data_IF_036764941465
#
_entry.id   IF_036764941465
#
_cell.length_a   1.000
_cell.length_b   1.000
_cell.length_c   1.000
_cell.angle_alpha   90.00
_cell.angle_beta   90.00
_cell.angle_gamma   90.00
#
_symmetry.space_group_name_H-M   'P 1'
#
loop_
_entity.id
_entity.type
_entity.pdbx_description
1 polymer ?
#
# COMPACT_ATOMS: atom_id res chain seq x y z
N UNK A 1 -14.20 -14.57 5.43
CA UNK A 1 -12.80 -13.71 5.77
C UNK A 1 -13.17 -13.04 6.97
N UNK A 2 -12.25 -13.72 8.38
CA UNK A 2 -12.53 -13.54 9.58
C UNK A 2 -10.94 -12.13 9.73
N UNK A 3 -11.59 -10.90 10.14
CA UNK A 3 -11.19 -9.79 10.16
C UNK A 3 -10.73 -9.68 11.80
N UNK A 4 -9.11 -10.09 11.83
CA UNK A 4 -8.18 -10.49 12.98
C UNK A 4 -8.30 -9.21 13.87
N UNK A 5 -9.04 -9.28 15.23
CA UNK A 5 -9.52 -8.11 16.20
C UNK A 5 -7.70 -7.30 16.79
N UNK A 6 -7.08 -8.42 17.20
CA UNK A 6 -5.81 -8.38 17.66
C UNK A 6 -5.05 -7.05 16.97
N UNK A 7 -4.84 -7.21 15.67
CA UNK A 7 -3.80 -6.33 14.54
C UNK A 7 -4.38 -4.87 14.45
N UNK A 8 -5.72 -4.76 14.81
CA UNK A 8 -6.28 -3.69 14.81
C UNK A 8 -6.22 -2.90 16.13
N UNK A 9 -6.51 -3.37 17.35
CA UNK A 9 -6.30 -2.92 18.83
C UNK A 9 -4.63 -2.84 18.34
N UNK A 10 -3.81 -3.33 18.46
CA UNK A 10 -2.52 -3.30 18.31
C UNK A 10 -2.27 -1.97 17.85
N UNK A 11 -2.54 -1.63 16.97
CA UNK A 11 -2.06 -0.29 16.02
C UNK A 11 -2.61 0.71 16.54
N UNK A 12 -4.39 0.69 16.77
CA UNK A 12 -4.77 1.37 17.57
C UNK A 12 -4.06 1.57 18.52
N UNK A 13 -3.61 1.11 19.75
CA UNK A 13 -3.09 1.54 20.96
C UNK A 13 -1.54 2.25 20.88
N UNK A 14 -0.98 1.48 19.65
CA UNK A 14 0.31 2.02 19.43
C UNK A 14 0.24 3.44 18.83
N UNK A 15 -1.16 3.72 18.09
CA UNK A 15 -1.34 5.40 17.63
C UNK A 15 -1.28 6.39 18.98
N UNK A 16 -2.52 5.51 20.24
CA UNK A 16 -2.27 6.22 21.21
C UNK A 16 -1.78 6.48 21.91
N UNK A 17 -0.75 5.65 22.10
CA UNK A 17 0.73 5.32 23.44
C UNK A 17 1.35 6.97 22.22
N UNK A 18 1.63 6.75 20.96
CA UNK A 18 2.66 7.70 20.31
C UNK A 18 2.16 9.21 20.66
N UNK A 19 0.75 9.37 20.40
CA UNK A 19 0.45 10.67 20.69
C UNK A 19 0.37 11.05 22.00
N UNK A 20 0.54 10.33 23.29
CA UNK A 20 0.40 10.21 24.73
C UNK A 20 2.06 10.75 25.45
N UNK A 21 3.16 10.13 24.58
CA UNK A 21 4.41 10.55 24.73
C UNK A 21 5.25 11.71 23.91
N UNK A 22 4.46 11.83 23.35
CA UNK A 22 4.74 12.78 21.75
C UNK A 22 5.09 13.95 22.60
N UNK A 23 6.14 15.07 22.89
CA UNK A 23 6.63 16.01 23.62
C UNK A 23 5.56 17.29 22.55
N UNK A 24 4.84 18.08 23.19
CA UNK A 24 4.52 19.37 22.16
C UNK A 24 5.50 19.83 21.72
N UNK A 25 5.34 19.87 20.64
CA UNK A 25 6.44 20.41 19.71
C UNK A 25 5.97 21.71 19.01
N UNK A 26 7.19 22.80 19.40
CA UNK A 26 6.51 24.25 19.27
C UNK A 26 6.27 24.31 18.16
N UNK A 27 7.20 24.14 16.52
CA UNK A 27 6.73 24.37 16.07
C UNK A 27 5.89 23.43 14.84
N UNK A 28 4.86 22.65 15.53
CA UNK A 28 3.72 21.43 14.77
C UNK A 28 2.35 22.78 15.08
N UNK A 29 1.71 23.05 14.49
CA UNK A 29 0.21 23.62 14.77
C UNK A 29 -0.60 22.59 15.14
N UNK A 30 -0.20 21.27 15.05
CA UNK A 30 -1.28 20.60 15.97
C UNK A 30 -0.01 19.48 16.32
N UNK A 31 -0.90 18.56 17.29
CA UNK A 31 0.43 17.39 18.15
C UNK A 31 0.72 16.30 17.01
N UNK A 32 1.93 15.64 17.85
CA UNK A 32 2.55 14.48 16.44
C UNK A 32 1.25 13.52 16.46
N UNK A 33 1.03 13.10 15.55
CA UNK A 33 0.58 11.51 15.08
C UNK A 33 -0.61 11.74 15.04
N UNK A 34 -1.42 13.46 14.59
CA UNK A 34 -2.65 12.90 14.53
C UNK A 34 -3.58 12.95 13.57
N UNK A 35 -2.52 12.69 12.26
CA UNK A 35 -2.51 12.67 11.13
C UNK A 35 -2.93 11.18 10.32
N UNK A 36 -2.85 10.33 11.56
CA UNK A 36 -2.80 8.75 11.34
C UNK A 36 -3.93 8.18 11.55
N UNK A 37 -4.64 7.21 11.05
CA UNK A 37 -5.82 6.44 11.89
C UNK A 37 -6.00 4.92 11.60
N UNK A 38 -6.80 4.51 11.86
CA UNK A 38 -6.49 2.69 11.53
C UNK A 38 -8.25 2.89 11.58
N UNK A 39 -8.71 1.89 10.53
CA UNK A 39 -10.10 1.14 10.47
C UNK A 39 -9.76 0.09 10.25
N UNK A 40 -10.78 -0.66 11.15
CA UNK A 40 -10.90 -2.35 10.94
C UNK A 40 -11.79 -2.90 9.53
N UNK A 41 -11.52 -3.26 8.46
CA UNK A 41 -12.36 -3.40 7.50
C UNK A 41 -11.60 -4.25 6.06
N UNK A 42 -12.43 -5.01 5.96
CA UNK A 42 -12.11 -5.85 4.37
C UNK A 42 -11.51 -5.10 3.35
N UNK A 43 -10.38 -4.17 3.14
CA UNK A 43 -10.16 -3.73 1.96
C UNK A 43 -10.28 -4.31 0.24
N UNK A 44 -10.60 -5.92 0.30
CA UNK A 44 -10.88 -6.49 -0.79
C UNK A 44 -12.61 -6.30 -1.59
N UNK A 45 -13.53 -5.99 -0.07
CA UNK A 45 -14.66 -5.80 -0.04
C UNK A 45 -15.03 -4.51 -0.29
N UNK A 46 -14.85 -3.50 0.81
CA UNK A 46 -15.68 -2.55 0.99
C UNK A 46 -14.76 -1.17 0.98
N UNK A 47 -13.33 -1.22 -0.08
CA UNK A 47 -12.96 0.02 -0.34
C UNK A 47 -13.63 1.34 -0.67
N UNK A 48 -14.63 0.89 -2.11
CA UNK A 48 -15.21 2.15 -2.50
C UNK A 48 -16.62 2.42 -1.34
N UNK A 49 -16.88 2.10 -0.53
CA UNK A 49 -17.50 2.30 0.98
C UNK A 49 -17.31 3.43 1.12
N UNK A 50 -16.00 3.18 1.68
CA UNK A 50 -15.31 4.01 2.37
C UNK A 50 -14.62 5.73 2.08
N UNK A 51 -14.11 5.18 1.22
CA UNK A 51 -13.16 6.33 0.19
C UNK A 51 -13.52 6.17 -1.39
N UNK A 52 -14.24 7.72 -1.04
CA UNK A 52 -14.51 8.78 -2.22
C UNK A 52 -13.85 8.26 -3.28
N UNK A 53 -14.39 8.27 -4.75
CA UNK A 53 -13.24 8.80 -6.32
C UNK A 53 -12.42 9.11 -6.18
N UNK A 54 -11.11 9.23 -6.55
CA UNK A 54 -10.17 9.71 -7.11
C UNK A 54 -9.78 10.81 -5.01
N UNK A 55 -9.79 10.35 -4.34
CA UNK A 55 -9.54 11.02 -3.05
C UNK A 55 -8.27 10.69 -2.98
N UNK A 56 -7.85 9.37 -3.14
CA UNK A 56 -6.20 9.03 -2.30
C UNK A 56 -5.28 9.07 -3.23
N UNK A 57 -4.20 9.61 -3.24
CA UNK A 57 -2.95 9.92 -3.81
C UNK A 57 -2.03 8.67 -3.90
N UNK A 58 -2.18 7.90 -3.07
CA UNK A 58 -1.29 6.67 -2.78
C UNK A 58 -1.39 5.57 -2.23
N UNK A 59 -1.13 4.61 -2.51
CA UNK A 59 -1.82 3.06 -2.16
C UNK A 59 -0.66 2.26 -1.78
N UNK A 60 -0.86 1.48 -1.01
CA UNK A 60 0.34 0.52 0.27
C UNK A 60 0.09 -0.94 -0.04
N UNK A 61 0.71 -2.02 -0.83
CA UNK A 61 0.64 -3.14 -0.36
C UNK A 61 1.86 -3.79 0.04
N UNK A 62 2.02 -3.65 1.59
CA UNK A 62 3.16 -3.95 1.95
C UNK A 62 3.14 -5.34 2.44
N UNK A 63 3.93 -6.27 1.72
CA UNK A 63 4.26 -7.35 2.50
C UNK A 63 2.93 -7.92 2.20
N UNK A 64 1.77 -8.37 1.47
CA UNK A 64 0.94 -8.78 1.12
C UNK A 64 0.94 -10.45 1.09
N UNK A 65 0.26 -11.13 2.69
CA UNK A 65 -0.22 -12.84 2.05
C UNK A 65 0.21 -13.51 0.57
N UNK A 66 1.39 -13.99 0.34
CA UNK A 66 1.40 -14.74 -1.00
C UNK A 66 0.25 -15.57 -0.81
N UNK A 67 -0.43 -16.01 -0.25
CA UNK A 67 -1.40 -17.36 -0.68
C UNK A 67 -0.94 -18.78 -1.93
N UNK A 68 0.18 -19.30 -1.07
CA UNK A 68 0.96 -19.90 -2.25
C UNK A 68 0.42 -21.26 -3.28
N UNK A 69 -0.58 -22.02 -2.56
CA UNK A 69 -1.93 -22.67 -2.63
C UNK A 69 -2.36 -22.21 -4.40
N UNK A 70 -2.38 -22.66 -5.42
CA UNK A 70 -3.26 -22.25 -6.32
C UNK A 70 -4.75 -22.15 -5.77
N UNK A 71 -5.53 -22.50 -5.15
CA UNK A 71 -6.76 -22.87 -4.90
C UNK A 71 -7.01 -21.33 -4.15
N UNK A 72 -6.04 -20.96 -3.68
CA UNK A 72 -6.31 -19.85 -2.98
C UNK A 72 -5.59 -18.11 -3.33
N UNK A 73 -5.56 -18.19 -4.51
CA UNK A 73 -4.51 -17.31 -5.60
C UNK A 73 -5.81 -16.17 -5.56
N UNK A 74 -7.47 -16.74 -5.53
CA UNK A 74 -8.38 -15.60 -5.47
C UNK A 74 -8.61 -14.51 -3.91
N UNK A 75 -7.62 -15.04 -3.29
CA UNK A 75 -7.72 -14.50 -1.80
C UNK A 75 -6.42 -13.49 -2.00
N UNK A 76 -5.99 -13.30 -3.32
CA UNK A 76 -4.52 -12.15 -3.18
C UNK A 76 -4.85 -10.93 -3.51
N UNK A 77 -4.51 -10.02 -2.76
CA UNK A 77 -5.04 -8.46 -2.98
C UNK A 77 -5.08 -7.96 -4.16
N UNK A 78 -3.88 -8.34 -5.10
CA UNK A 78 -4.00 -7.98 -6.49
C UNK A 78 -4.45 -8.67 -7.23
N UNK A 79 -5.52 -8.15 -8.00
CA UNK A 79 -7.01 -9.17 -8.87
C UNK A 79 -7.50 -8.14 -9.62
N UNK A 80 -7.80 -8.42 -10.99
CA UNK A 80 -8.10 -7.68 -11.95
C UNK A 80 -9.84 -6.62 -11.17
N UNK A 81 -10.45 -7.59 -10.57
CA UNK A 81 -11.47 -6.97 -10.03
C UNK A 81 -11.52 -5.77 -8.86
N UNK A 82 -10.29 -5.90 -8.36
CA UNK A 82 -9.87 -4.92 -6.97
C UNK A 82 -9.37 -3.60 -7.81
N UNK A 83 -8.31 -4.49 -9.15
CA UNK A 83 -7.73 -3.27 -9.58
C UNK A 83 -8.42 -1.97 -10.42
N UNK A 84 -9.80 -2.36 -10.43
CA UNK A 84 -10.61 -1.63 -11.16
C UNK A 84 -11.56 -1.01 -9.55
N UNK A 85 -11.46 -1.23 -8.67
CA UNK A 85 -11.81 -0.51 -7.34
C UNK A 85 -10.50 0.51 -6.77
N UNK A 86 -9.40 -0.18 -6.90
CA UNK A 86 -8.09 0.91 -6.62
C UNK A 86 -7.98 1.85 -7.27
N UNK A 87 -8.21 1.51 -8.87
CA UNK A 87 -8.49 2.64 -10.32
C UNK A 87 -9.00 3.99 -9.39
N UNK A 88 -10.80 3.37 -9.13
CA UNK A 88 -11.88 4.11 -8.71
C UNK A 88 -11.61 5.22 -7.52
N UNK A 89 -11.08 4.43 -6.32
CA UNK A 89 -10.66 5.64 -5.25
C UNK A 89 -9.17 6.23 -5.37
N UNK A 90 -8.53 6.05 -6.37
CA UNK A 90 -6.60 6.67 -6.58
C UNK A 90 -7.30 7.85 -7.48
N UNK A 91 -6.69 8.81 -7.21
CA UNK A 91 -6.37 10.16 -8.63
C UNK A 91 -5.77 9.65 -9.59
N UNK A 92 -5.97 10.44 -10.57
CA UNK A 92 -5.05 10.46 -11.85
C UNK A 92 -3.47 10.83 -11.14
N UNK A 93 -2.14 9.98 -11.59
CA UNK A 93 -0.85 10.47 -10.95
C UNK A 93 -0.72 10.00 -9.72
N UNK A 94 -1.93 9.28 -8.94
CA UNK A 94 -1.31 8.26 -8.00
C UNK A 94 -0.62 7.39 -7.97
N UNK A 95 0.14 6.95 -6.74
CA UNK A 95 1.19 5.85 -6.82
C UNK A 95 0.56 4.66 -6.24
N UNK A 96 0.73 3.51 -6.69
CA UNK A 96 0.51 2.23 -5.84
C UNK A 96 1.95 1.46 -5.64
N UNK A 97 2.45 1.90 -4.49
CA UNK A 97 3.76 0.82 -4.60
C UNK A 97 3.07 -0.64 -3.66
N UNK A 98 4.08 -1.11 -4.15
CA UNK A 98 3.94 -2.83 -4.28
C UNK A 98 5.20 -2.89 -3.39
N UNK A 99 5.45 -4.23 -2.45
CA UNK A 99 6.65 -4.85 -1.93
C UNK A 99 6.37 -6.01 -1.15
N UNK A 100 7.09 -7.24 -1.27
CA UNK A 100 7.00 -8.68 -0.78
C UNK A 100 8.60 -9.11 -0.55
N UNK A 101 8.97 -10.03 -0.23
CA UNK A 101 9.86 -11.30 0.13
C UNK A 101 9.45 -12.10 -0.83
N UNK A 102 8.40 -12.14 -1.60
CA UNK A 102 8.11 -13.58 -2.15
C UNK A 102 8.17 -13.05 -3.99
N UNK A 103 9.26 -13.65 -4.27
CA UNK A 103 8.88 -13.27 -6.07
C UNK A 103 8.16 -13.99 -6.68
N UNK A 104 7.14 -14.52 -6.73
CA UNK A 104 5.73 -15.41 -7.04
C UNK A 104 5.06 -14.25 -7.01
N UNK A 105 5.00 -14.13 -6.16
CA UNK A 105 3.96 -12.73 -5.52
C UNK A 105 4.38 -11.75 -6.66
N UNK A 106 5.71 -10.99 -6.36
CA UNK A 106 5.88 -9.87 -6.95
C UNK A 106 5.52 -9.94 -8.40
N UNK A 107 5.85 -11.28 -8.99
CA UNK A 107 5.90 -10.99 -10.66
C UNK A 107 3.73 -11.20 -10.96
N UNK A 108 3.16 -12.30 -10.01
CA UNK A 108 2.03 -11.73 -9.95
C UNK A 108 1.32 -10.72 -10.42
N UNK A 109 1.83 -9.84 -8.88
CA UNK A 109 1.21 -8.39 -8.58
C UNK A 109 1.75 -7.18 -9.87
N UNK A 110 2.86 -7.30 -10.80
CA UNK A 110 3.03 -6.82 -11.34
C UNK A 110 2.80 -7.36 -12.82
N UNK A 111 2.60 -8.25 -13.07
CA UNK A 111 1.73 -9.07 -14.70
C UNK A 111 0.21 -8.42 -14.25
N UNK A 112 -0.38 -8.60 -13.18
CA UNK A 112 -1.49 -7.93 -13.60
C UNK A 112 -2.24 -6.49 -13.02
N UNK A 113 -0.62 -6.14 -12.51
CA UNK A 113 -1.00 -4.29 -12.77
C UNK A 113 -0.60 -3.42 -14.23
N UNK A 114 0.65 -4.29 -15.21
CA UNK A 114 0.85 -4.23 -15.84
C UNK A 114 -0.31 -4.93 -17.12
N UNK A 115 -0.97 -5.40 -17.00
CA UNK A 115 -2.29 -5.86 -18.00
C UNK A 115 -3.52 -5.08 -17.86
N UNK A 116 -3.56 -4.36 -16.45
CA UNK A 116 -4.45 -3.30 -16.03
C UNK A 116 -4.24 -1.94 -17.08
N UNK A 117 -5.55 -1.19 -17.64
CA UNK A 117 -5.29 -0.19 -18.61
C UNK A 117 -4.81 1.33 -17.91
N UNK A 118 -5.38 1.27 -16.56
CA UNK A 118 -5.44 2.70 -15.88
C UNK A 118 -4.17 2.45 -15.11
N UNK A 119 -2.96 1.86 -15.04
CA UNK A 119 -1.48 1.17 -14.19
C UNK A 119 -0.70 1.39 -15.13
N UNK A 120 0.84 2.08 -15.19
CA UNK A 120 2.09 2.18 -15.89
C UNK A 120 2.76 2.31 -14.90
N UNK A 121 3.71 0.96 -15.45
CA UNK A 121 5.00 1.08 -14.30
C UNK A 121 5.93 2.25 -14.35
N UNK A 122 6.23 2.53 -13.08
CA UNK A 122 7.24 3.62 -12.92
C UNK A 122 8.11 3.24 -12.01
N UNK A 123 9.61 3.64 -12.56
CA UNK A 123 10.69 3.26 -12.35
C UNK A 123 10.99 3.94 -10.63
N UNK A 124 11.58 3.16 -10.02
CA UNK A 124 12.36 3.79 -8.62
C UNK A 124 13.28 5.09 -8.65
N UNK A 125 14.11 5.12 -9.40
CA UNK A 125 14.93 6.76 -10.43
C UNK A 125 13.43 7.29 -10.67
N UNK A 126 12.76 7.48 -11.17
CA UNK A 126 11.65 8.29 -11.75
C UNK A 126 11.08 9.01 -10.70
N UNK A 127 10.92 8.08 -9.31
CA UNK A 127 10.12 8.19 -8.46
C UNK A 127 10.91 9.27 -7.20
N UNK A 128 12.09 8.95 -7.07
CA UNK A 128 13.19 9.76 -6.35
C UNK A 128 13.37 10.85 -7.28
N UNK A 129 13.47 11.09 -8.66
CA UNK A 129 13.74 12.16 -9.01
C UNK A 129 12.17 13.41 -8.73
N UNK A 130 10.97 12.59 -9.10
CA UNK A 130 10.23 13.39 -8.59
C UNK A 130 10.05 13.42 -7.05
N UNK A 131 10.95 13.57 -6.18
CA UNK A 131 10.58 13.72 -4.18
C UNK A 131 10.30 12.60 -3.94
N UNK A 132 9.79 11.56 -4.36
CA UNK A 132 9.45 10.31 -3.46
C UNK A 132 10.30 9.35 -2.94
N UNK A 133 11.77 9.67 -2.99
CA UNK A 133 12.48 9.02 -1.87
C UNK A 133 12.44 8.91 -0.52
N UNK A 134 11.91 9.66 -0.24
CA UNK A 134 11.36 9.00 1.77
C UNK A 134 10.52 8.08 1.48
N UNK A 135 9.21 7.84 0.43
CA UNK A 135 8.24 7.26 0.61
C UNK A 135 9.37 5.99 0.72
N UNK A 136 9.80 5.86 -0.98
CA UNK A 136 10.82 4.63 -1.21
C UNK A 136 11.09 3.76 0.24
N UNK A 137 11.83 4.80 0.72
CA UNK A 137 13.22 4.10 1.67
C UNK A 137 12.00 3.47 3.14
N UNK A 138 10.93 4.30 3.00
CA UNK A 138 9.71 3.85 4.00
C UNK A 138 9.29 2.45 3.82
N UNK A 139 8.72 2.49 2.80
CA UNK A 139 8.10 1.37 2.13
C UNK A 139 9.11 0.17 2.17
N UNK A 140 10.23 0.21 1.94
CA UNK A 140 11.05 -1.35 2.22
C UNK A 140 11.79 -1.01 3.46
N UNK A 141 11.92 -0.24 4.57
CA UNK A 141 12.55 -0.35 5.50
C UNK A 141 11.49 0.15 6.97
N UNK A 142 10.99 0.74 7.13
CA UNK A 142 10.24 1.13 7.95
C UNK A 142 8.84 0.18 8.47
N UNK A 143 8.15 -1.10 7.84
CA UNK A 143 7.80 -1.64 8.51
C UNK A 143 8.38 -2.92 9.67
N UNK A 144 7.36 -3.80 10.24
CA UNK A 144 8.46 -4.92 10.94
C UNK A 144 8.46 -5.96 9.99
N UNK A 145 7.60 -6.48 9.00
CA UNK A 145 8.00 -6.99 8.07
C UNK A 145 9.68 -6.95 7.23
N UNK A 146 9.51 -5.49 6.75
CA UNK A 146 10.82 -5.45 5.90
C UNK A 146 11.84 -5.31 6.70
N UNK A 147 11.78 -5.04 8.09
CA UNK A 147 13.27 -4.95 8.93
C UNK A 147 13.18 -6.91 9.16
N UNK A 148 12.06 -7.36 9.19
CA UNK A 148 12.89 -9.04 9.71
C UNK A 148 13.02 -9.46 8.17
N UNK A 149 12.67 -8.68 7.02
CA UNK A 149 13.33 -9.82 6.06
C UNK A 149 14.88 -9.09 5.27
N UNK A 150 14.98 -7.90 6.08
CA UNK A 150 16.44 -7.09 6.16
C UNK A 150 17.39 -8.02 7.02
N UNK A 151 16.46 -8.42 8.31
CA UNK A 151 17.42 -9.11 9.52
C UNK A 151 18.26 -10.51 9.02
N UNK A 152 16.90 -10.91 8.22
CA UNK A 152 17.12 -12.76 7.31
C UNK A 152 17.70 -12.53 6.15
N UNK A 153 18.31 -11.38 5.66
CA UNK A 153 19.14 -10.92 4.64
C UNK A 153 18.51 -11.71 3.38
N UNK A 154 16.88 -11.87 3.53
CA UNK A 154 16.05 -11.96 2.75
C UNK A 154 16.22 -10.91 1.39
N UNK A 155 15.51 -11.25 0.18
CA UNK A 155 15.09 -10.57 -1.14
C UNK A 155 14.18 -9.57 -0.90
N UNK A 156 14.45 -7.89 -1.13
CA UNK A 156 12.66 -7.23 -1.07
C UNK A 156 11.91 -7.00 -2.77
N UNK A 157 11.14 -7.68 -2.91
CA UNK A 157 10.80 -7.27 -4.68
C UNK A 157 9.92 -6.14 -5.03
N UNK A 158 10.18 -4.86 -4.55
CA UNK A 158 9.42 -3.58 -5.30
C UNK A 158 9.24 -3.38 -6.67
N UNK A 159 7.75 -3.15 -6.88
CA UNK A 159 6.96 -2.76 -8.22
C UNK A 159 6.00 -1.18 -7.70
N UNK A 160 6.11 -0.31 -8.53
CA UNK A 160 5.46 0.98 -8.43
C UNK A 160 4.98 1.19 -9.70
N UNK A 161 3.44 1.93 -9.44
CA UNK A 161 2.49 2.04 -10.53
C UNK A 161 2.01 2.96 -10.83
N UNK A 162 2.09 4.20 -11.60
CA UNK A 162 1.16 5.05 -11.40
C UNK A 162 -0.36 4.95 -12.18
N UNK A 163 -1.41 5.78 -11.53
CA UNK A 163 -2.38 5.76 -11.97
C UNK A 163 -3.17 6.68 -13.35
N UNK A 164 -2.83 6.35 -14.19
CA UNK A 164 -3.08 6.63 -15.32
C UNK A 164 -4.82 7.28 -15.91
N UNK A 165 -4.87 8.37 -16.90
CA UNK A 165 -6.26 8.59 -17.28
C UNK A 165 -6.68 7.44 -18.22
N UNK A 166 -7.80 6.93 -18.19
CA UNK A 166 -8.32 6.48 -19.40
C UNK A 166 -8.03 7.15 -20.60
N UNK A 167 -6.87 6.54 -21.80
CA UNK A 167 -7.46 7.17 -22.79
C UNK A 167 -8.72 6.54 -23.51
N UNK A 168 -9.36 7.58 -24.09
CA UNK A 168 -10.79 7.38 -24.72
C UNK A 168 -10.31 7.01 -26.22
N UNK A 169 -10.49 5.95 -26.46
CA UNK A 169 -10.14 5.69 -27.90
C UNK A 169 -11.57 6.55 -29.00
N UNK A 170 -11.14 7.37 -29.32
CA UNK A 170 -11.58 7.94 -30.37
C UNK A 170 -12.29 7.07 -31.72
#
# INVERSE_FOLDING_TARGET
MEIRVQVSQYVQDRIAALRATSAPNESASHGLYQNVSIVRANAMKFMPNYIPKNSLSCLFFLFPDPHFKARKHKARIISPTLLAEYAYVLRPGGIVYTITDVHDLHQWMKAHLEAFPLFEHVSEDALRAEGKGSILDAVCNSTEEGKKVERNQGEKWLACFRRVVANRCN
#
